data_IF_498725211077
#
_entry.id   IF_498725211077
#
_cell.length_a   1.000
_cell.length_b   1.000
_cell.length_c   1.000
_cell.angle_alpha   90.00
_cell.angle_beta   90.00
_cell.angle_gamma   90.00
#
_symmetry.space_group_name_H-M   'P 1'
#
loop_
_entity.id
_entity.type
_entity.pdbx_description
1 polymer ?
#
# COMPACT_ATOMS: atom_id res chain seq x y z
N UNK A 1 -16.72 12.03 14.32
CA UNK A 1 -16.20 13.41 13.59
C UNK A 1 -14.72 13.20 13.27
N UNK A 2 -14.30 12.55 12.76
CA UNK A 2 -12.72 12.28 12.31
C UNK A 2 -12.94 12.50 10.64
N UNK A 3 -13.34 13.19 9.78
CA UNK A 3 -13.28 12.66 8.50
C UNK A 3 -12.51 13.66 7.79
N UNK A 4 -11.96 15.21 8.40
CA UNK A 4 -11.62 16.02 7.68
C UNK A 4 -10.02 16.13 7.40
N UNK A 5 -9.58 15.52 7.84
CA UNK A 5 -7.81 15.70 8.48
C UNK A 5 -7.06 15.22 6.84
N UNK A 6 -7.79 13.87 6.47
CA UNK A 6 -6.63 13.65 4.63
C UNK A 6 -7.14 14.35 3.85
N UNK A 7 -8.03 15.03 3.56
CA UNK A 7 -8.51 15.88 2.45
C UNK A 7 -7.84 17.29 2.32
N UNK A 8 -7.16 17.69 3.43
CA UNK A 8 -6.19 18.95 3.42
C UNK A 8 -5.11 18.15 3.29
N UNK A 9 -4.12 16.71 3.63
CA UNK A 9 -3.05 16.52 3.17
C UNK A 9 -2.69 16.63 1.52
N UNK A 10 -1.49 17.08 1.22
CA UNK A 10 -0.82 17.39 0.06
C UNK A 10 -0.81 15.90 -0.72
N UNK A 11 -0.98 14.99 -0.23
CA UNK A 11 -1.14 13.96 -0.70
C UNK A 11 -2.11 13.14 -1.40
N UNK A 12 -3.32 13.67 -0.60
CA UNK A 12 -4.42 13.63 -0.82
C UNK A 12 -5.13 14.16 -1.95
N UNK A 13 -4.47 15.48 -1.78
CA UNK A 13 -4.38 16.54 -2.94
C UNK A 13 -4.45 16.20 -4.18
N UNK A 14 -3.09 15.71 -4.21
CA UNK A 14 -2.09 14.82 -5.55
C UNK A 14 -3.09 14.19 -6.29
N UNK A 15 -3.70 13.04 -5.88
CA UNK A 15 -4.83 11.82 -6.17
C UNK A 15 -5.72 12.99 -6.49
N UNK A 16 -6.39 13.90 -5.74
CA UNK A 16 -7.91 14.06 -6.31
C UNK A 16 -7.46 14.68 -7.46
N UNK A 17 -6.67 15.77 -7.44
CA UNK A 17 -6.03 16.68 -9.36
C UNK A 17 -5.98 15.44 -10.10
N UNK A 18 -6.24 13.91 -10.43
CA UNK A 18 -6.16 13.09 -11.21
C UNK A 18 -7.35 12.42 -11.53
N UNK A 19 -7.42 12.97 -12.61
CA UNK A 19 -9.23 12.56 -12.86
C UNK A 19 -9.60 10.82 -12.36
N UNK A 20 -9.12 9.85 -13.00
CA UNK A 20 -9.37 8.89 -12.67
C UNK A 20 -8.67 8.16 -11.31
N UNK A 21 -7.92 8.68 -10.60
CA UNK A 21 -7.85 8.87 -8.98
C UNK A 21 -9.01 9.62 -7.96
N UNK A 22 -8.95 10.82 -8.58
CA UNK A 22 -10.68 11.25 -8.14
C UNK A 22 -11.78 10.52 -8.06
N UNK A 23 -12.03 9.30 -8.89
CA UNK A 23 -13.21 8.60 -8.78
C UNK A 23 -13.03 7.82 -8.14
N UNK A 24 -12.00 7.15 -7.85
CA UNK A 24 -11.93 5.75 -6.96
C UNK A 24 -11.66 6.91 -5.48
N UNK A 25 -11.29 7.58 -5.24
CA UNK A 25 -11.50 8.53 -4.01
C UNK A 25 -12.96 8.51 -3.42
N UNK A 26 -13.75 9.38 -4.29
CA UNK A 26 -14.85 9.49 -4.42
C UNK A 26 -15.84 7.83 -4.00
N UNK A 27 -15.71 6.79 -4.39
CA UNK A 27 -15.98 5.62 -3.96
C UNK A 27 -15.73 5.17 -2.49
N UNK A 28 -14.48 5.66 -2.17
CA UNK A 28 -14.13 5.97 -0.39
C UNK A 28 -14.29 7.28 0.29
N UNK A 29 -15.61 7.34 -0.05
CA UNK A 29 -15.41 8.70 0.74
C UNK A 29 -16.79 8.72 1.55
N UNK A 30 -17.57 7.52 1.62
CA UNK A 30 -18.21 6.49 2.89
C UNK A 30 -17.85 6.84 3.98
N UNK A 31 -18.49 6.99 5.20
CA UNK A 31 -17.75 7.08 6.93
C UNK A 31 -17.49 5.36 6.86
N UNK A 32 -17.99 4.34 6.14
CA UNK A 32 -18.08 2.95 6.39
C UNK A 32 -16.27 2.95 5.45
N UNK A 33 -15.69 3.78 4.87
CA UNK A 33 -14.29 3.84 4.52
C UNK A 33 -12.99 4.52 5.35
N UNK A 34 -11.77 4.02 5.34
CA UNK A 34 -10.73 5.10 5.40
C UNK A 34 -10.16 5.28 4.13
N UNK A 35 -9.79 6.53 4.82
CA UNK A 35 -8.18 6.63 3.53
C UNK A 35 -7.61 7.42 4.39
N UNK A 36 -6.24 7.30 4.30
CA UNK A 36 -5.09 7.79 4.66
C UNK A 36 -3.84 8.03 3.96
N UNK A 37 -2.67 8.73 4.63
CA UNK A 37 -1.44 8.33 3.77
C UNK A 37 -0.84 7.52 4.38
N UNK A 38 -0.25 6.27 3.51
CA UNK A 38 0.40 5.30 4.50
C UNK A 38 1.66 5.47 5.19
N UNK A 39 1.18 5.08 6.16
CA UNK A 39 1.62 5.22 7.53
C UNK A 39 3.57 5.06 7.28
N UNK A 40 3.84 4.22 6.54
CA UNK A 40 5.13 3.49 6.25
C UNK A 40 5.96 4.75 5.52
N UNK A 41 5.34 5.97 5.07
CA UNK A 41 6.11 7.13 4.54
C UNK A 41 6.58 8.05 6.03
N UNK A 42 5.89 7.59 7.12
CA UNK A 42 6.75 8.31 8.22
C UNK A 42 8.19 7.33 8.96
N UNK A 43 8.90 8.09 9.46
CA UNK A 43 10.37 7.34 9.33
C UNK A 43 10.28 7.33 11.90
N UNK A 44 10.00 6.19 11.76
CA UNK A 44 10.01 5.85 13.36
C UNK A 44 11.32 6.13 14.37
N UNK A 45 11.41 6.58 15.17
CA UNK A 45 12.39 7.36 16.12
C UNK A 45 13.04 5.69 16.01
N UNK A 46 12.43 4.30 16.03
CA UNK A 46 13.48 3.40 15.87
C UNK A 46 13.92 3.17 14.43
N UNK A 47 14.13 3.90 13.66
CA UNK A 47 14.30 3.68 12.29
C UNK A 47 13.68 3.10 11.48
N UNK A 48 12.64 2.10 11.67
CA UNK A 48 11.41 1.31 11.13
C UNK A 48 10.91 2.39 9.86
N UNK A 49 10.50 1.65 8.73
CA UNK A 49 10.35 2.82 7.16
C UNK A 49 11.45 3.49 7.11
N UNK A 50 12.62 3.42 7.35
CA UNK A 50 13.72 4.34 7.25
C UNK A 50 13.80 4.77 5.56
N UNK A 51 14.02 3.22 4.88
CA UNK A 51 13.54 3.37 3.67
C UNK A 51 12.62 3.60 2.67
N UNK A 52 11.59 4.01 2.81
CA UNK A 52 10.08 3.91 2.02
C UNK A 52 9.81 5.53 2.48
N UNK A 53 10.23 5.42 3.95
CA UNK A 53 9.66 7.19 4.47
C UNK A 53 10.64 8.36 4.42
N UNK A 54 11.92 7.39 4.40
CA UNK A 54 13.10 7.92 4.54
C UNK A 54 14.06 8.70 2.79
N UNK A 55 14.22 7.11 2.58
CA UNK A 55 14.61 7.45 1.28
C UNK A 55 13.86 7.67 0.33
N UNK A 56 12.80 6.73 -0.19
CA UNK A 56 12.38 7.31 -0.61
C UNK A 56 10.53 8.04 -0.71
N UNK A 57 10.48 8.86 -0.23
CA UNK A 57 9.88 9.68 0.05
C UNK A 57 10.33 11.25 -0.20
N UNK A 58 10.16 11.10 -1.51
CA UNK A 58 10.95 12.51 -2.67
C UNK A 58 10.55 12.76 -3.11
N UNK A 59 10.00 14.07 -3.64
CA UNK A 59 9.92 14.52 -5.34
C UNK A 59 10.15 14.13 -6.46
N UNK A 60 11.30 13.50 -6.41
CA UNK A 60 11.91 12.28 -7.41
C UNK A 60 11.60 10.65 -7.42
N UNK A 61 11.08 10.83 -6.46
CA UNK A 61 10.96 8.93 -6.06
C UNK A 61 9.48 8.64 -5.97
N UNK A 62 8.94 8.21 -4.90
CA UNK A 62 7.84 7.89 -4.69
C UNK A 62 6.89 9.35 -3.99
N UNK A 63 6.24 10.06 -5.11
CA UNK A 63 5.90 11.26 -4.61
C UNK A 63 4.54 11.46 -3.64
N UNK A 64 3.78 10.46 -3.89
CA UNK A 64 2.42 10.25 -2.77
C UNK A 64 2.06 9.04 -2.50
N UNK A 65 1.22 8.68 -1.72
CA UNK A 65 1.15 7.26 -1.33
C UNK A 65 -0.36 7.26 -0.58
N UNK A 66 -1.63 7.00 -1.16
CA UNK A 66 -2.32 6.45 -0.30
C UNK A 66 -2.83 5.34 -0.18
N UNK A 67 -3.70 5.34 1.04
CA UNK A 67 -3.82 3.69 1.55
C UNK A 67 -5.72 3.81 1.89
N UNK A 68 -6.29 3.32 1.17
CA UNK A 68 -8.19 3.33 0.81
C UNK A 68 -8.20 1.63 1.40
N UNK A 69 -8.95 1.37 2.39
CA UNK A 69 -9.57 0.29 2.72
C UNK A 69 -10.99 0.07 3.43
N UNK A 70 -12.34 -0.28 3.25
CA UNK A 70 -13.22 -0.57 4.12
C UNK A 70 -12.71 -0.73 5.14
N UNK A 71 -13.56 0.38 6.71
CA UNK A 71 -12.99 0.30 7.70
C UNK A 71 -13.81 -0.94 8.74
N UNK A 72 -12.76 -1.75 9.21
CA UNK A 72 -13.19 -3.11 9.97
C UNK A 72 -14.01 -2.98 10.68
N UNK A 73 -15.32 -3.87 10.68
CA UNK A 73 -15.69 -3.76 11.51
C UNK A 73 -16.17 -5.21 12.77
N UNK A 74 -16.69 -5.32 13.51
CA UNK A 74 -16.61 -5.95 14.99
C UNK A 74 -17.90 -7.30 14.40
N UNK A 75 -17.38 -8.30 14.05
CA UNK A 75 -16.39 -9.35 14.93
C UNK A 75 -15.56 -9.41 14.58
N UNK A 76 -15.16 -9.92 13.13
CA UNK A 76 -14.31 -10.44 12.41
C UNK A 76 -13.18 -9.66 12.32
N UNK A 77 -13.67 -7.90 12.17
CA UNK A 77 -11.92 -6.97 12.21
C UNK A 77 -11.36 -7.02 10.74
N UNK A 78 -11.72 -7.67 9.66
CA UNK A 78 -11.50 -8.27 8.47
C UNK A 78 -11.33 -6.57 7.51
N UNK A 79 -10.41 -6.85 7.03
CA UNK A 79 -9.97 -5.64 5.66
C UNK A 79 -9.78 -6.74 4.24
N UNK A 80 -11.27 -7.17 3.82
CA UNK A 80 -10.86 -7.96 2.93
C UNK A 80 -10.01 -7.33 1.41
N UNK A 81 -10.05 -6.25 0.86
CA UNK A 81 -9.41 -5.67 -0.08
C UNK A 81 -9.02 -4.14 0.82
N UNK A 82 -7.67 -4.12 0.29
CA UNK A 82 -6.48 -3.00 0.85
C UNK A 82 -6.51 -2.57 -0.75
N UNK A 83 -6.90 -0.85 -0.90
CA UNK A 83 -6.17 -0.42 -2.14
C UNK A 83 -5.09 0.71 -2.01
N UNK A 84 -4.27 0.81 -3.01
CA UNK A 84 -3.30 1.84 -2.57
C UNK A 84 -3.20 2.47 -3.94
N UNK A 85 -3.22 4.34 -3.76
CA UNK A 85 -3.00 4.67 -4.88
C UNK A 85 -1.07 5.03 -4.76
N UNK A 86 -0.54 5.04 -5.70
CA UNK A 86 1.33 5.32 -5.66
C UNK A 86 1.55 5.87 -6.84
N UNK A 87 2.21 7.19 -6.57
CA UNK A 87 3.00 8.01 -7.70
C UNK A 87 4.24 7.63 -7.64
N UNK A 88 4.88 7.32 -9.04
CA UNK A 88 6.30 7.05 -9.08
C UNK A 88 6.68 8.58 -9.79
N UNK A 89 7.99 8.76 -9.84
CA UNK A 89 8.78 9.54 -10.34
C UNK A 89 9.80 8.95 -10.84
N UNK A 90 10.67 10.51 -11.47
CA UNK A 90 11.83 10.02 -12.10
C UNK A 90 12.76 8.66 -11.63
N UNK A 91 13.64 9.09 -10.56
CA UNK A 91 14.44 8.35 -9.59
C UNK A 91 13.91 6.81 -9.50
N UNK A 92 12.67 6.77 -9.79
CA UNK A 92 12.45 5.59 -10.17
C UNK A 92 12.45 4.73 -11.26
N UNK A 93 12.57 5.20 -12.03
CA UNK A 93 12.78 4.30 -13.61
C UNK A 93 13.85 3.57 -13.74
N UNK A 94 13.79 2.43 -14.66
CA UNK A 94 14.78 1.36 -14.76
C UNK A 94 14.85 1.46 -15.34
N UNK A 95 13.97 1.61 -17.41
CA UNK A 95 14.23 1.85 -18.70
C UNK A 95 13.17 3.24 -19.14
N UNK A 96 13.79 4.35 -20.15
CA UNK A 96 12.69 5.01 -20.20
C UNK A 96 11.36 5.03 -20.09
N UNK A 97 10.58 5.70 -19.53
CA UNK A 97 9.04 6.15 -19.47
C UNK A 97 8.63 4.35 -18.36
N UNK A 98 9.31 3.85 -17.98
CA UNK A 98 9.21 2.75 -16.72
C UNK A 98 9.76 2.41 -15.82
N UNK A 99 8.84 2.09 -14.84
CA UNK A 99 9.60 1.99 -13.45
C UNK A 99 10.18 0.72 -13.33
N UNK A 100 11.69 0.62 -12.53
CA UNK A 100 12.32 -0.38 -12.49
C UNK A 100 11.83 -1.23 -11.71
N UNK A 101 11.65 -2.79 -11.95
CA UNK A 101 11.23 -3.84 -11.28
C UNK A 101 11.29 -4.22 -9.89
N UNK A 102 12.46 -3.83 -9.78
CA UNK A 102 12.44 -3.60 -8.22
C UNK A 102 11.75 -2.94 -7.30
N UNK A 103 11.47 -1.72 -7.70
CA UNK A 103 10.19 -0.34 -7.26
C UNK A 103 9.06 -0.85 -7.21
N UNK A 104 8.86 -2.02 -8.11
CA UNK A 104 7.39 -2.46 -8.63
C UNK A 104 7.21 -3.42 -7.47
N UNK A 105 8.45 -4.09 -7.20
CA UNK A 105 8.08 -5.35 -6.08
C UNK A 105 8.40 -4.63 -5.06
N UNK A 106 9.06 -3.78 -4.61
CA UNK A 106 9.20 -3.20 -3.00
C UNK A 106 7.40 -2.59 -3.10
N UNK A 107 7.11 -2.00 -3.95
CA UNK A 107 5.38 -0.97 -3.30
C UNK A 107 4.61 -2.55 -3.43
N UNK A 108 4.72 -3.46 -4.57
CA UNK A 108 3.97 -4.60 -3.96
C UNK A 108 3.98 -5.21 -2.18
N UNK A 109 5.72 -5.48 -2.20
CA UNK A 109 5.70 -5.91 -0.48
C UNK A 109 5.24 -5.16 0.58
N UNK A 110 4.84 -3.63 0.08
CA UNK A 110 4.61 -2.43 1.46
C UNK A 110 3.17 -2.99 1.28
N UNK A 111 2.51 -2.48 0.15
CA UNK A 111 0.98 -2.58 0.08
C UNK A 111 0.63 -3.71 0.96
N UNK A 112 1.27 -4.92 0.44
CA UNK A 112 0.59 -6.49 1.21
C UNK A 112 0.90 -6.47 2.79
N UNK A 113 2.04 -5.89 2.89
CA UNK A 113 2.42 -5.82 4.14
C UNK A 113 1.67 -4.90 4.91
N UNK A 114 1.16 -3.78 4.38
CA UNK A 114 0.47 -2.94 5.24
C UNK A 114 -1.03 -3.65 5.51
N UNK A 115 -1.72 -4.33 4.48
CA UNK A 115 -2.83 -4.89 4.48
C UNK A 115 -2.96 -6.59 5.73
N UNK A 116 -1.42 -6.83 5.90
CA UNK A 116 -1.42 -8.38 7.23
C UNK A 116 -1.35 -7.11 8.01
N UNK A 117 -1.30 -5.67 8.19
CA UNK A 117 -1.22 -4.96 9.36
C UNK A 117 -2.57 -5.00 9.76
N UNK A 118 -3.42 -4.23 9.02
CA UNK A 118 -4.81 -3.66 8.85
C UNK A 118 -6.05 -4.69 9.35
N UNK A 119 -5.24 -6.23 8.97
CA UNK A 119 -6.27 -7.28 9.58
C UNK A 119 -6.03 -7.13 11.17
N UNK A 120 -5.25 -6.30 12.00
CA UNK A 120 -5.53 -6.56 13.65
C UNK A 120 -6.84 -5.50 13.94
N UNK A 121 -7.55 -5.94 15.02
CA UNK A 121 -8.17 -5.29 15.54
C UNK A 121 -7.74 -3.98 16.21
N UNK A 122 -8.58 -2.93 16.63
CA UNK A 122 -8.28 -1.86 16.88
C UNK A 122 -7.65 -2.14 18.66
N UNK A 123 -6.49 -1.87 19.05
CA UNK A 123 -5.74 -1.94 20.67
C UNK A 123 -5.72 -3.35 20.72
N UNK A 124 -5.53 -4.17 19.51
CA UNK A 124 -4.80 -5.67 19.74
C UNK A 124 -3.42 -5.37 20.10
N UNK A 125 -2.35 -6.29 20.59
CA UNK A 125 -1.23 -6.44 21.82
C UNK A 125 -0.37 -5.83 20.62
N UNK A 126 0.69 -5.30 20.18
CA UNK A 126 1.44 -4.97 19.29
C UNK A 126 2.76 -5.34 19.40
N UNK A 127 2.72 -6.83 19.95
CA UNK A 127 4.01 -7.29 19.82
C UNK A 127 3.63 -8.75 19.00
N UNK A 128 2.91 -8.72 17.55
CA UNK A 128 3.13 -9.18 16.93
C UNK A 128 3.52 -8.60 15.40
N UNK A 129 4.58 -8.82 14.99
CA UNK A 129 5.69 -8.13 13.85
C UNK A 129 4.95 -9.35 12.46
N UNK A 130 5.10 -8.90 11.58
CA UNK A 130 5.32 -9.52 10.08
C UNK A 130 6.83 -9.62 9.60
N UNK A 131 7.37 -10.78 9.15
CA UNK A 131 8.35 -10.75 8.03
C UNK A 131 8.00 -11.20 6.82
N UNK A 132 8.20 -10.76 5.59
CA UNK A 132 8.53 -11.08 4.32
C UNK A 132 9.18 -12.64 4.60
N UNK A 133 8.43 -13.76 4.27
CA UNK A 133 9.07 -14.98 3.90
C UNK A 133 9.45 -15.33 2.62
N UNK A 134 8.34 -15.02 1.47
CA UNK A 134 8.85 -14.33 0.31
C UNK A 134 7.89 -13.72 -0.33
N UNK A 135 8.30 -13.51 -1.46
CA UNK A 135 7.54 -12.45 -2.73
C UNK A 135 7.90 -12.72 -3.95
N UNK A 136 7.30 -13.34 -4.49
CA UNK A 136 6.98 -13.63 -5.88
C UNK A 136 5.71 -12.99 -6.81
N UNK A 137 6.82 -12.06 -7.73
CA UNK A 137 6.51 -11.03 -8.65
C UNK A 137 6.75 -11.42 -10.30
N UNK A 138 5.12 -10.99 -10.62
CA UNK A 138 4.90 -11.10 -12.38
C UNK A 138 5.01 -9.88 -12.59
N UNK A 139 5.63 -9.62 -14.08
CA UNK A 139 5.42 -8.38 -14.75
C UNK A 139 4.90 -8.63 -16.06
N UNK A 140 3.60 -7.97 -16.06
CA UNK A 140 3.12 -7.96 -17.12
C UNK A 140 3.05 -7.16 -18.68
N UNK A 141 2.87 -5.97 -17.75
CA UNK A 141 3.47 -4.55 -18.55
C UNK A 141 4.02 -3.63 -18.08
N UNK A 142 4.69 -2.94 -18.80
CA UNK A 142 5.56 -1.75 -18.37
C UNK A 142 4.60 -0.99 -17.48
N UNK A 143 5.21 -0.33 -16.28
CA UNK A 143 4.35 0.46 -15.27
C UNK A 143 5.00 1.90 -15.51
N UNK A 144 4.60 2.48 -15.74
CA UNK A 144 5.01 4.25 -16.11
C UNK A 144 5.57 4.94 -14.88
N UNK A 145 6.74 5.26 -15.21
CA UNK A 145 7.38 6.00 -14.49
C UNK A 145 7.89 7.14 -15.07
N UNK A 146 7.41 8.88 -14.69
CA UNK A 146 6.60 9.58 -14.40
C UNK A 146 4.99 8.76 -14.27
N UNK A 147 4.64 8.51 -13.02
CA UNK A 147 3.16 8.03 -13.68
C UNK A 147 2.72 7.30 -12.47
N UNK A 148 1.03 6.86 -11.89
CA UNK A 148 0.35 6.64 -10.95
C UNK A 148 0.02 5.67 -11.13
N UNK A 149 -0.31 4.24 -9.99
CA UNK A 149 -0.74 3.13 -10.03
C UNK A 149 -1.61 2.81 -9.02
N UNK A 150 -3.03 2.23 -9.47
CA UNK A 150 -3.98 1.36 -8.18
C UNK A 150 -3.07 0.11 -7.85
N UNK A 151 -2.55 -0.19 -6.37
CA UNK A 151 -2.45 -1.46 -6.38
C UNK A 151 -3.95 -1.93 -4.56
N UNK A 152 -3.98 -3.42 -5.18
CA UNK A 152 -5.37 -3.78 -5.09
C UNK A 152 -4.74 -5.30 -4.37
N UNK A 153 -4.95 -5.12 -2.75
CA UNK A 153 -4.41 -6.44 -2.16
C UNK A 153 -5.59 -7.12 -1.45
N UNK A 154 -5.36 -8.51 -1.51
CA UNK A 154 -6.50 -9.37 -0.78
C UNK A 154 -5.47 -10.35 0.17
N UNK A 155 -6.24 -10.82 1.30
CA UNK A 155 -5.19 -11.69 2.15
C UNK A 155 -6.31 -13.20 1.92
N UNK A 156 -5.42 -14.08 1.23
CA UNK A 156 -5.87 -15.41 0.52
C UNK A 156 -6.23 -16.63 1.75
N UNK A 157 -5.69 -16.27 2.35
CA UNK A 157 -5.07 -17.25 3.59
C UNK A 157 -4.44 -16.88 4.70
N UNK A 158 -4.75 -17.78 5.83
CA UNK A 158 -3.66 -17.45 7.25
C UNK A 158 -4.22 -19.08 7.83
N UNK A 159 -2.92 -19.25 7.93
CA UNK A 159 -2.65 -20.71 8.47
C UNK A 159 -1.50 -20.73 9.99
N UNK A 160 -2.22 -20.43 10.79
CA UNK A 160 -1.44 -20.45 12.03
C UNK A 160 -0.57 -18.96 12.06
N UNK A 161 0.67 -18.73 12.03
CA UNK A 161 1.51 -17.73 11.48
C UNK A 161 1.83 -17.41 10.26
N UNK A 162 1.50 -18.01 9.55
CA UNK A 162 1.39 -17.87 8.16
C UNK A 162 0.25 -17.01 7.29
N UNK A 163 0.60 -15.87 6.45
CA UNK A 163 -0.82 -14.74 5.76
C UNK A 163 -0.07 -14.95 4.53
N UNK A 164 -1.19 -15.37 3.45
CA UNK A 164 -0.92 -15.54 2.15
C UNK A 164 -1.67 -14.51 1.53
N UNK A 165 -1.08 -13.79 0.79
CA UNK A 165 -1.79 -12.82 0.34
C UNK A 165 -1.03 -12.12 -0.82
N UNK A 166 -2.09 -11.74 -1.79
CA UNK A 166 -2.17 -11.58 -2.91
C UNK A 166 -2.33 -9.99 -3.26
N UNK A 167 -1.22 -9.13 -4.00
CA UNK A 167 -1.47 -8.11 -4.67
C UNK A 167 -1.30 -8.39 -6.13
N UNK A 168 -2.31 -6.91 -6.90
CA UNK A 168 -2.62 -6.45 -8.53
C UNK A 168 -1.90 -5.17 -8.31
N UNK A 169 -1.03 -4.67 -9.32
CA UNK A 169 -0.86 -3.47 -9.86
C UNK A 169 -1.76 -2.71 -10.75
N UNK A 170 -2.65 -2.22 -11.04
CA UNK A 170 -3.05 -1.34 -12.29
C UNK A 170 -2.75 -0.26 -12.96
N UNK A 171 -3.07 -0.27 -14.14
CA UNK A 171 -3.07 1.38 -14.52
C UNK A 171 -4.48 1.90 -14.59
N UNK A 172 -4.34 2.75 -15.52
CA UNK A 172 -5.48 4.14 -15.19
C UNK A 172 -6.55 3.33 -16.21
N UNK A 173 -6.43 2.22 -17.02
CA UNK A 173 -7.63 1.68 -17.53
C UNK A 173 -7.84 0.49 -17.13
N UNK A 174 -7.63 0.11 -15.64
CA UNK A 174 -7.69 -1.36 -14.93
C UNK A 174 -6.70 -2.02 -15.50
N UNK A 175 -5.87 -2.40 -17.02
CA UNK A 175 -5.29 -3.44 -17.12
C UNK A 175 -4.38 -3.45 -15.97
N UNK A 176 -3.54 -4.81 -15.85
CA UNK A 176 -3.04 -5.17 -14.86
C UNK A 176 -1.14 -5.26 -15.56
N UNK A 177 -0.35 -4.39 -15.11
CA UNK A 177 0.52 -4.15 -15.10
C UNK A 177 1.57 -5.59 -14.24
N UNK A 178 1.39 -5.52 -12.89
CA UNK A 178 2.57 -6.24 -12.62
C UNK A 178 1.50 -7.42 -11.46
N UNK A 179 1.97 -8.47 -10.71
CA UNK A 179 0.97 -9.40 -9.93
C UNK A 179 2.19 -9.77 -8.75
N UNK A 180 1.74 -10.33 -7.32
CA UNK A 180 2.38 -10.72 -6.28
C UNK A 180 1.63 -11.51 -5.58
N UNK A 181 2.49 -12.42 -5.19
CA UNK A 181 1.99 -13.66 -4.27
C UNK A 181 3.26 -13.40 -3.27
N UNK A 182 2.45 -13.09 -2.03
CA UNK A 182 3.31 -12.88 -0.59
C UNK A 182 3.06 -13.80 0.71
N UNK A 183 3.85 -14.04 0.94
CA UNK A 183 4.24 -14.80 2.75
C UNK A 183 4.37 -14.42 3.91
N UNK A 184 3.60 -13.82 4.40
CA UNK A 184 4.27 -13.31 5.56
C UNK A 184 3.88 -14.19 7.17
N UNK A 185 5.05 -13.54 7.40
CA UNK A 185 5.20 -14.77 8.99
C UNK A 185 5.13 -14.16 10.05
N UNK A 186 4.10 -14.13 10.94
CA UNK A 186 3.99 -13.36 12.44
C UNK A 186 4.97 -14.12 13.63
N UNK A 187 5.74 -13.21 13.74
CA UNK A 187 6.67 -13.40 14.93
C UNK A 187 6.11 -12.64 16.09
N UNK A 188 6.80 -13.39 17.31
CA UNK A 188 6.45 -12.60 18.05
C UNK A 188 7.94 -11.67 18.78
N UNK A 189 7.47 -10.45 19.00
CA UNK A 189 8.60 -9.50 19.89
C UNK A 189 9.03 -10.19 21.01
N UNK A 190 10.12 -10.90 20.97
CA UNK A 190 10.71 -11.22 22.34
C UNK A 190 11.09 -9.84 23.05
N UNK A 191 10.58 -9.56 23.63
CA UNK A 191 10.96 -7.88 24.60
C UNK A 191 12.18 -8.44 25.59
#
# INVERSE_FOLDING_TARGET
MASNSVEVHPEYKHFASIPWCAKILAAFSSPYHVVHVSQNRTVLPTRENQYVGGTLNTADTITAWLVLHPRPQAPDWKVDELCSLVTFNYGMIGFPGTAHGGAIALVLDEVTGIHVVAQRPEGAEPNKDFRTGYLNTSFYKPVPAPGTVLVRSRVVKVEGRKHYVTAQMEGEHGDVLAKAEVLYISIRNKL
#
